data_IF_318008783079
#
_entry.id   IF_318008783079
#
_cell.length_a   1.000
_cell.length_b   1.000
_cell.length_c   1.000
_cell.angle_alpha   90.00
_cell.angle_beta   90.00
_cell.angle_gamma   90.00
#
_symmetry.space_group_name_H-M   'P 1'
#
loop_
_entity.id
_entity.type
_entity.pdbx_description
1 polymer ?
#
# COMPACT_ATOMS: atom_id res chain seq x y z
N UNK A 1 9.70 -48.71 7.55
CA UNK A 1 9.35 -47.55 6.18
C UNK A 1 8.97 -46.35 6.18
N UNK A 2 9.48 -45.55 6.95
CA UNK A 2 9.61 -44.05 6.83
C UNK A 2 9.67 -43.27 5.55
N UNK A 3 8.97 -43.33 4.76
CA UNK A 3 8.18 -42.09 3.60
C UNK A 3 8.51 -40.57 3.99
N UNK A 4 9.36 -40.11 3.51
CA UNK A 4 9.86 -38.89 3.37
C UNK A 4 9.10 -38.38 2.73
N UNK A 5 7.86 -37.35 3.39
CA UNK A 5 7.29 -36.07 3.12
C UNK A 5 8.19 -35.24 2.91
N UNK A 6 9.32 -34.68 2.08
CA UNK A 6 9.88 -33.80 2.05
C UNK A 6 9.43 -32.68 0.47
N UNK A 7 8.96 -31.64 1.13
CA UNK A 7 9.00 -30.30 0.54
C UNK A 7 8.48 -30.66 -1.26
N UNK A 8 7.34 -30.54 -1.29
CA UNK A 8 6.49 -30.06 -2.39
C UNK A 8 6.10 -28.11 -2.51
N UNK A 9 6.85 -27.49 -1.30
CA UNK A 9 6.89 -26.51 -0.72
C UNK A 9 7.88 -25.68 -1.25
N UNK A 10 8.70 -26.30 -2.06
CA UNK A 10 9.83 -25.25 -2.61
C UNK A 10 10.12 -25.05 -4.10
N UNK A 11 9.32 -25.87 -4.93
CA UNK A 11 9.02 -25.19 -6.14
C UNK A 11 7.93 -24.26 -6.46
N UNK A 12 7.08 -24.16 -6.18
CA UNK A 12 6.17 -23.34 -6.37
C UNK A 12 6.50 -21.65 -6.35
N UNK A 13 7.93 -21.61 -5.46
CA UNK A 13 8.67 -20.25 -5.49
C UNK A 13 9.40 -19.74 -6.80
N UNK A 14 9.84 -20.80 -7.61
CA UNK A 14 10.80 -20.65 -8.65
C UNK A 14 10.43 -19.69 -10.13
N UNK A 15 8.52 -19.98 -9.74
CA UNK A 15 7.59 -19.08 -11.42
C UNK A 15 6.85 -18.29 -10.44
N UNK A 16 7.35 -17.29 -9.40
CA UNK A 16 6.47 -16.23 -9.00
C UNK A 16 7.24 -14.97 -9.97
N UNK A 17 6.21 -14.17 -10.74
CA UNK A 17 7.00 -13.40 -11.68
C UNK A 17 6.89 -12.18 -10.87
N UNK A 18 8.01 -12.03 -10.05
CA UNK A 18 7.62 -10.19 -9.68
C UNK A 18 7.36 -9.22 -10.90
N UNK A 19 6.19 -8.64 -10.32
CA UNK A 19 6.81 -7.55 -11.51
C UNK A 19 5.83 -6.26 -10.72
N UNK A 20 6.33 -5.20 -10.95
CA UNK A 20 4.85 -3.92 -10.52
C UNK A 20 4.30 -2.98 -11.63
N UNK A 21 3.20 -2.86 -11.65
CA UNK A 21 2.58 -1.80 -12.47
C UNK A 21 1.80 -0.89 -11.44
N UNK A 22 2.31 0.43 -12.60
CA UNK A 22 1.35 1.67 -12.22
C UNK A 22 0.20 1.88 -12.48
N UNK A 23 -0.78 1.93 -11.42
CA UNK A 23 -1.57 1.99 -11.81
C UNK A 23 -2.59 3.70 -11.97
N UNK A 24 -1.82 4.46 -11.00
CA UNK A 24 -1.92 5.96 -11.10
C UNK A 24 -1.28 6.75 -10.34
N UNK A 25 -0.77 7.70 -10.36
CA UNK A 25 -0.31 8.64 -9.17
C UNK A 25 0.94 7.80 -8.73
N UNK A 26 0.77 7.63 -7.42
CA UNK A 26 1.57 6.48 -6.26
C UNK A 26 0.85 5.46 -6.55
N UNK A 27 -0.45 4.95 -6.58
CA UNK A 27 -1.05 4.02 -6.95
C UNK A 27 0.03 2.36 -7.76
N UNK A 28 0.68 2.09 -7.26
CA UNK A 28 1.32 0.54 -7.38
C UNK A 28 0.47 -0.20 -7.13
N UNK A 29 -0.08 -1.47 -8.09
CA UNK A 29 -0.08 -3.12 -7.95
C UNK A 29 1.06 -3.81 -8.24
N UNK A 30 1.64 -4.65 -7.46
CA UNK A 30 3.15 -5.53 -7.48
C UNK A 30 2.79 -6.96 -6.96
N UNK A 31 3.53 -7.47 -8.10
CA UNK A 31 3.57 -9.26 -7.10
C UNK A 31 4.89 -9.09 -6.84
N UNK A 32 5.50 -9.50 -5.39
CA UNK A 32 6.70 -9.86 -5.20
C UNK A 32 6.34 -11.41 -3.93
N UNK A 33 7.59 -12.43 -4.17
CA UNK A 33 7.58 -13.00 -3.78
C UNK A 33 6.04 -13.88 -2.83
N UNK A 34 5.49 -14.11 -4.40
CA UNK A 34 4.41 -14.89 -4.94
C UNK A 34 2.90 -13.99 -3.37
N UNK A 35 3.25 -12.91 -3.31
CA UNK A 35 2.27 -11.38 -2.80
C UNK A 35 1.63 -10.17 -3.69
N UNK A 36 0.30 -10.73 -3.87
CA UNK A 36 -0.06 -9.62 -4.32
C UNK A 36 -0.08 -8.40 -3.85
N UNK A 37 0.25 -6.92 -4.02
CA UNK A 37 0.33 -6.21 -2.89
C UNK A 37 0.29 -4.81 -3.73
N UNK A 38 -0.65 -4.19 -3.00
CA UNK A 38 -0.96 -2.83 -3.32
C UNK A 38 -0.80 -1.53 -2.71
N UNK A 39 0.10 -0.21 -3.35
CA UNK A 39 0.37 0.57 -3.05
C UNK A 39 -0.09 1.95 -2.79
N UNK A 40 -0.66 2.83 -1.88
CA UNK A 40 -1.10 3.96 -1.96
C UNK A 40 -2.44 3.89 -2.92
N UNK A 41 -3.34 3.68 -2.53
CA UNK A 41 -4.34 3.34 -2.86
C UNK A 41 -5.36 4.05 -3.11
N UNK A 42 -5.21 5.07 -3.91
CA UNK A 42 -6.21 6.45 -4.16
C UNK A 42 -6.71 5.77 -5.30
N UNK A 43 -8.43 5.41 -5.29
CA UNK A 43 -8.87 4.46 -6.18
C UNK A 43 -10.04 5.11 -6.25
N UNK A 44 -10.27 6.59 -6.20
CA UNK A 44 -11.35 7.32 -6.62
C UNK A 44 -11.64 7.78 -8.10
N UNK A 45 -12.47 8.51 -8.45
CA UNK A 45 -12.73 8.61 -10.02
C UNK A 45 -11.63 9.90 -10.35
N UNK A 46 -11.59 10.38 -11.29
CA UNK A 46 -11.01 11.28 -11.84
C UNK A 46 -11.27 12.41 -11.79
N UNK A 47 -10.62 13.80 -10.74
CA UNK A 47 -10.98 14.86 -10.31
C UNK A 47 -12.28 14.58 -9.27
N UNK A 48 -11.77 13.88 -8.45
CA UNK A 48 -12.63 13.39 -7.12
C UNK A 48 -12.15 13.82 -5.87
N UNK A 49 -11.13 14.38 -5.74
CA UNK A 49 -10.22 15.08 -4.71
C UNK A 49 -9.42 16.17 -4.94
N UNK A 50 -9.78 17.50 -4.17
CA UNK A 50 -8.95 18.68 -4.14
C UNK A 50 -7.48 18.18 -4.19
N UNK A 51 -6.74 19.33 -4.53
CA UNK A 51 -5.19 19.19 -5.04
C UNK A 51 -4.53 19.42 -3.56
N UNK A 52 -4.07 19.63 -2.36
CA UNK A 52 -3.40 20.51 -1.14
C UNK A 52 -2.57 21.80 -1.74
N UNK A 53 -1.86 21.74 -3.35
CA UNK A 53 -1.12 22.39 -3.29
C UNK A 53 -1.22 22.86 -4.55
N UNK A 54 -2.40 22.62 -5.47
CA UNK A 54 -2.60 22.88 -6.87
C UNK A 54 -4.08 23.46 -7.21
N UNK A 55 -3.87 23.59 -8.74
CA UNK A 55 -5.35 24.42 -8.98
C UNK A 55 -6.39 23.32 -9.91
N UNK A 56 -5.78 22.59 -10.07
CA UNK A 56 -6.08 20.83 -10.55
C UNK A 56 -6.45 20.01 -9.47
N UNK A 57 -7.61 19.42 -9.75
CA UNK A 57 -8.36 18.38 -8.56
C UNK A 57 -7.57 17.39 -8.90
N UNK A 58 -7.18 16.10 -8.00
CA UNK A 58 -7.07 14.83 -7.94
C UNK A 58 -8.20 13.74 -8.15
N UNK A 59 -7.66 12.58 -8.15
CA UNK A 59 -6.79 12.31 -9.24
C UNK A 59 -6.70 13.03 -10.94
N UNK A 60 -5.56 13.05 -11.38
CA UNK A 60 -5.43 13.68 -12.86
C UNK A 60 -5.44 12.71 -13.98
N UNK A 61 -5.73 11.59 -13.48
CA UNK A 61 -6.28 10.80 -14.93
C UNK A 61 -7.27 9.20 -14.12
N UNK A 62 -7.76 8.05 -15.16
CA UNK A 62 -8.28 7.74 -14.71
C UNK A 62 -7.53 6.23 -14.15
N UNK A 63 -7.83 5.40 -13.55
CA UNK A 63 -7.52 3.81 -13.59
C UNK A 63 -6.92 3.60 -14.60
N UNK A 64 -6.20 2.39 -14.68
CA UNK A 64 -5.11 2.52 -16.08
C UNK A 64 -6.20 0.85 -16.39
N UNK A 65 -7.32 0.17 -15.11
CA UNK A 65 -7.67 -0.64 -15.63
C UNK A 65 -8.91 -0.63 -14.36
N UNK A 66 -9.75 -1.76 -14.43
CA UNK A 66 -10.94 -1.95 -13.54
C UNK A 66 -10.84 -1.87 -12.27
N UNK A 67 -11.64 -1.40 -11.31
CA UNK A 67 -11.07 -1.17 -10.16
C UNK A 67 -11.01 -2.92 -9.27
N UNK A 68 -12.23 -3.39 -9.95
CA UNK A 68 -12.23 -4.89 -9.59
C UNK A 68 -10.89 -5.58 -9.46
N UNK A 69 -10.32 -5.48 -10.85
CA UNK A 69 -9.13 -6.10 -10.89
C UNK A 69 -7.94 -5.43 -10.25
N UNK A 70 -7.71 -3.99 -9.43
CA UNK A 70 -7.05 -3.81 -9.03
C UNK A 70 -6.96 -4.16 -7.44
N UNK A 71 -7.96 -4.68 -6.94
CA UNK A 71 -8.22 -5.25 -5.82
C UNK A 71 -8.15 -6.55 -5.59
N UNK A 72 -8.36 -7.76 -6.94
CA UNK A 72 -8.17 -9.00 -7.14
C UNK A 72 -7.05 -9.56 -6.83
N UNK A 73 -7.11 -10.42 -6.08
CA UNK A 73 -5.87 -11.19 -5.29
C UNK A 73 -4.66 -10.55 -4.73
N UNK A 74 -5.23 -9.50 -3.86
CA UNK A 74 -4.84 -8.44 -2.68
C UNK A 74 -4.58 -9.50 -1.39
N UNK A 75 -2.82 -9.28 -0.79
CA UNK A 75 -2.51 -10.21 -0.05
C UNK A 75 -2.70 -9.22 1.23
N UNK A 76 -2.28 -8.31 0.71
CA UNK A 76 -1.75 -6.74 1.82
C UNK A 76 -1.34 -5.27 1.24
N UNK A 77 -1.59 -4.61 1.93
CA UNK A 77 -1.67 -3.20 1.12
C UNK A 77 -0.51 -2.40 2.05
N UNK A 78 0.31 -1.58 1.29
CA UNK A 78 1.58 -0.89 1.63
C UNK A 78 0.53 0.91 1.69
N UNK A 79 0.94 1.24 2.68
CA UNK A 79 0.76 2.75 2.64
C UNK A 79 2.02 4.06 3.10
N UNK A 80 2.50 4.52 2.24
CA UNK A 80 3.85 5.68 2.37
C UNK A 80 3.15 6.65 3.03
N UNK A 81 1.88 7.28 2.98
CA UNK A 81 1.52 8.28 4.03
C UNK A 81 0.19 8.95 3.50
N UNK A 82 -0.44 8.95 5.02
CA UNK A 82 -2.12 9.35 4.80
C UNK A 82 -2.47 10.80 4.36
N UNK A 83 -1.94 10.79 2.38
CA UNK A 83 -2.31 12.17 2.25
C UNK A 83 -3.15 12.12 1.16
N UNK A 84 -3.83 13.20 0.21
CA UNK A 84 -5.14 12.90 -0.68
C UNK A 84 -4.94 12.28 -1.80
N UNK A 85 -3.52 12.76 -2.45
CA UNK A 85 -2.55 12.00 -3.55
C UNK A 85 -2.64 10.43 -3.61
N UNK A 86 -1.91 9.72 -2.48
CA UNK A 86 -1.75 8.62 -2.22
C UNK A 86 -2.87 7.82 -1.22
N UNK A 87 -3.83 8.40 -0.92
CA UNK A 87 -5.12 7.31 0.21
C UNK A 87 -6.15 8.34 -0.23
N UNK A 88 -7.38 7.83 -0.79
CA UNK A 88 -8.88 8.11 -0.46
C UNK A 88 -10.10 7.77 -0.28
N UNK A 89 -11.26 8.34 0.13
CA UNK A 89 -12.25 7.48 0.40
C UNK A 89 -13.00 6.14 -0.33
N UNK A 90 -12.51 6.44 -1.29
CA UNK A 90 -12.69 5.29 -2.31
C UNK A 90 -12.31 3.87 -1.97
N UNK A 91 -11.02 3.77 -1.56
CA UNK A 91 -9.96 3.20 -0.80
C UNK A 91 -10.69 1.98 0.04
N UNK A 92 -10.91 3.29 0.92
CA UNK A 92 -12.00 2.98 2.17
C UNK A 92 -13.25 2.13 2.35
N UNK A 93 -14.01 2.66 1.21
CA UNK A 93 -15.02 1.95 1.02
C UNK A 93 -14.86 0.69 0.35
N UNK A 94 -14.24 0.59 -0.81
CA UNK A 94 -13.74 -0.72 -1.41
C UNK A 94 -13.02 -1.79 -0.78
N UNK A 95 -11.71 -1.54 -0.19
CA UNK A 95 -11.17 -2.28 0.24
C UNK A 95 -12.12 -3.20 1.53
N UNK A 96 -11.69 -4.38 1.55
CA UNK A 96 -12.32 -5.36 3.36
C UNK A 96 -11.31 -4.89 4.47
N UNK A 97 -12.05 -5.08 5.11
CA UNK A 97 -12.01 -3.92 6.55
C UNK A 97 -11.03 -5.26 6.79
N UNK A 98 -11.06 -6.26 6.64
CA UNK A 98 -9.53 -6.92 7.44
C UNK A 98 -8.56 -7.44 6.68
N UNK A 99 -7.80 -6.98 5.41
CA UNK A 99 -6.87 -6.73 4.84
C UNK A 99 -5.99 -6.00 5.91
N UNK A 100 -4.68 -7.01 5.53
CA UNK A 100 -3.89 -6.09 6.55
C UNK A 100 -3.54 -5.03 5.50
N UNK A 101 -2.98 -4.33 6.59
CA UNK A 101 -2.10 -3.26 6.27
C UNK A 101 -1.10 -2.71 6.73
N UNK A 102 0.09 -2.44 5.94
CA UNK A 102 1.06 -1.68 6.82
C UNK A 102 1.93 -0.06 6.26
N UNK A 103 1.53 0.35 7.51
CA UNK A 103 1.90 1.91 7.03
C UNK A 103 2.79 2.24 7.90
N UNK A 104 2.97 3.41 7.84
CA UNK A 104 3.82 4.51 8.41
C UNK A 104 2.72 4.65 10.20
N UNK A 105 4.34 4.45 11.32
CA UNK A 105 3.45 4.79 12.69
C UNK A 105 2.22 5.63 13.36
N UNK A 106 2.89 6.71 12.31
CA UNK A 106 1.56 8.29 12.57
C UNK A 106 0.48 8.15 11.74
N UNK A 107 0.30 7.32 10.98
CA UNK A 107 -1.11 6.81 10.00
C UNK A 107 -1.62 5.95 10.93
N UNK A 108 -1.44 4.90 11.74
CA UNK A 108 -1.56 3.72 12.28
C UNK A 108 -3.20 4.21 13.30
N UNK A 109 -3.10 5.32 13.35
CA UNK A 109 -4.57 5.71 14.17
C UNK A 109 -5.91 5.74 13.57
N UNK A 110 -5.24 6.79 12.21
CA UNK A 110 -6.43 6.81 11.65
C UNK A 110 -6.79 5.71 10.19
N UNK A 111 -5.97 4.83 10.40
CA UNK A 111 -6.16 3.89 9.02
C UNK A 111 -6.85 2.47 10.10
N UNK A 112 -6.70 2.28 11.23
CA UNK A 112 -6.96 1.24 12.23
C UNK A 112 -8.25 1.81 12.56
N UNK A 113 -8.30 2.66 13.50
CA UNK A 113 -9.64 3.29 14.31
C UNK A 113 -10.36 4.03 13.81
N UNK A 114 -10.23 4.97 12.40
CA UNK A 114 -11.08 6.02 11.44
C UNK A 114 -12.03 5.32 10.78
N UNK A 115 -10.51 4.54 9.72
CA UNK A 115 -11.01 3.74 8.09
C UNK A 115 -11.60 2.31 8.84
N UNK A 116 -11.23 1.57 9.97
CA UNK A 116 -11.77 0.21 10.27
C UNK A 116 -11.09 -0.27 9.91
N UNK A 117 -9.91 -0.33 9.25
CA UNK A 117 -9.09 -1.44 8.84
C UNK A 117 -8.51 -2.29 10.26
N UNK A 118 -9.06 -3.39 10.54
CA UNK A 118 -8.77 -4.18 11.63
C UNK A 118 -7.27 -4.59 11.97
N UNK A 119 -6.72 -4.99 10.73
CA UNK A 119 -5.21 -5.65 10.58
C UNK A 119 -4.40 -4.35 10.49
N UNK A 120 -4.54 -3.07 10.35
CA UNK A 120 -3.76 -2.24 10.33
C UNK A 120 -2.28 -2.31 11.31
N UNK A 121 -1.11 -2.57 10.83
CA UNK A 121 0.07 -2.01 11.87
C UNK A 121 1.31 -0.91 11.10
N UNK A 122 1.25 -0.16 12.24
CA UNK A 122 2.53 0.72 11.90
C UNK A 122 4.08 0.25 12.09
N UNK A 123 4.72 0.64 11.37
CA UNK A 123 5.97 -0.14 10.76
C UNK A 123 7.03 1.17 11.73
N UNK A 124 7.83 0.74 12.59
CA UNK A 124 8.45 1.74 13.16
C UNK A 124 9.79 1.82 12.29
N UNK A 125 10.17 0.96 12.10
CA UNK A 125 11.80 0.85 11.06
C UNK A 125 11.71 -0.41 10.12
N UNK A 126 11.18 -2.15 10.77
CA UNK A 126 11.34 -3.52 10.08
C UNK A 126 10.02 -4.01 10.63
N UNK A 127 9.42 -4.97 9.56
CA UNK A 127 8.41 -5.88 10.06
C UNK A 127 8.53 -7.03 9.22
N UNK A 128 8.51 -8.34 10.13
CA UNK A 128 7.73 -9.52 8.86
C UNK A 128 6.83 -10.16 8.78
N UNK A 129 6.80 -10.18 7.42
CA UNK A 129 5.20 -10.81 7.17
C UNK A 129 4.86 -11.70 6.07
N UNK A 130 5.11 -12.94 6.73
CA UNK A 130 4.44 -13.70 5.46
C UNK A 130 5.81 -14.15 4.81
N UNK A 131 7.15 -14.21 5.43
CA UNK A 131 8.34 -14.30 4.20
C UNK A 131 9.19 -13.35 4.13
N UNK A 132 8.36 -11.98 3.62
CA UNK A 132 8.43 -10.65 3.44
C UNK A 132 9.38 -9.75 4.61
N UNK A 133 10.38 -9.08 4.51
CA UNK A 133 11.03 -8.28 5.44
C UNK A 133 10.43 -6.64 4.94
N UNK A 134 10.03 -6.13 5.78
CA UNK A 134 9.37 -4.49 4.98
C UNK A 134 10.21 -3.73 5.65
N UNK A 135 11.16 -2.97 5.23
CA UNK A 135 12.41 -2.09 6.46
C UNK A 135 11.54 -0.76 5.54
N UNK A 136 10.97 -0.06 6.51
CA UNK A 136 10.82 1.23 6.33
C UNK A 136 11.38 2.47 6.16
N UNK A 137 11.84 3.23 5.20
CA UNK A 137 12.88 4.68 4.99
C UNK A 137 11.90 5.69 5.24
N UNK A 138 12.59 6.30 6.34
CA UNK A 138 11.49 7.54 7.18
C UNK A 138 12.26 8.52 5.83
N UNK A 139 10.71 9.21 5.38
CA UNK A 139 11.00 11.09 4.70
C UNK A 139 10.06 11.86 4.88
N UNK A 140 10.34 13.62 4.57
CA UNK A 140 9.72 14.29 4.70
C UNK A 140 9.71 14.79 3.30
N UNK A 141 8.07 15.67 3.31
CA UNK A 141 8.05 16.23 2.21
C UNK A 141 9.07 17.66 1.98
N UNK A 142 9.37 18.04 3.27
CA UNK A 142 10.14 18.96 2.58
C UNK A 142 10.87 19.60 3.81
N UNK A 143 11.27 20.70 4.16
CA UNK A 143 12.15 21.24 5.23
C UNK A 143 11.56 22.45 5.74
N UNK A 144 12.19 22.60 7.11
CA UNK A 144 11.80 23.61 8.07
C UNK A 144 9.73 23.61 7.96
N UNK A 145 9.24 24.65 8.03
CA UNK A 145 7.97 25.21 8.44
C UNK A 145 6.83 24.29 7.54
N UNK A 146 7.57 24.13 6.10
CA UNK A 146 6.47 23.21 4.86
C UNK A 146 7.24 22.04 5.34
N UNK A 147 7.64 21.20 5.77
CA UNK A 147 7.87 19.92 6.05
C UNK A 147 7.39 19.93 7.55
N UNK A 148 7.34 20.26 8.30
CA UNK A 148 6.44 20.02 9.51
C UNK A 148 5.07 20.02 9.46
N UNK A 149 4.08 21.20 8.47
CA UNK A 149 2.96 20.96 8.01
C UNK A 149 2.53 19.84 7.39
N UNK A 150 3.45 19.62 6.19
CA UNK A 150 3.27 18.78 5.57
C UNK A 150 3.10 16.54 6.11
N UNK A 151 4.21 17.34 7.29
CA UNK A 151 4.40 15.94 8.16
C UNK A 151 4.85 14.61 7.28
N UNK A 152 5.36 13.36 7.66
CA UNK A 152 6.44 12.24 7.63
C UNK A 152 5.76 12.12 6.27
N UNK A 153 6.70 11.41 5.52
CA UNK A 153 6.37 10.35 4.72
C UNK A 153 7.64 8.99 4.98
N UNK A 154 6.90 8.17 4.21
CA UNK A 154 7.73 6.83 4.32
C UNK A 154 7.95 5.74 2.72
N UNK A 155 9.10 5.90 2.62
CA UNK A 155 9.42 4.50 1.98
C UNK A 155 9.41 3.52 1.99
N UNK A 156 9.25 2.08 1.35
CA UNK A 156 9.84 0.78 1.78
C UNK A 156 10.46 0.14 0.89
N UNK A 157 11.40 -0.89 1.72
CA UNK A 157 12.02 -1.80 0.86
C UNK A 157 11.62 -3.19 1.21
N UNK A 158 11.27 -4.04 0.34
CA UNK A 158 11.25 -5.23 0.38
C UNK A 158 11.60 -6.42 0.26
#
# INVERSE_FOLDING_TARGET
MILMQTSMSAFTQLNAKNYIRLIRNATLKMEYAGKQILVDPLLGAKGSSVSALGVNPNPRVNLTMPVEEVLDGLDFTLLTHNHPDHYDETAVKLIRKDMPWFVQTEDVEQIKEKDGFSRAVGIADCIEYEGITIIRIRGNHGRGQLGEQMGPSSGYIL
#
